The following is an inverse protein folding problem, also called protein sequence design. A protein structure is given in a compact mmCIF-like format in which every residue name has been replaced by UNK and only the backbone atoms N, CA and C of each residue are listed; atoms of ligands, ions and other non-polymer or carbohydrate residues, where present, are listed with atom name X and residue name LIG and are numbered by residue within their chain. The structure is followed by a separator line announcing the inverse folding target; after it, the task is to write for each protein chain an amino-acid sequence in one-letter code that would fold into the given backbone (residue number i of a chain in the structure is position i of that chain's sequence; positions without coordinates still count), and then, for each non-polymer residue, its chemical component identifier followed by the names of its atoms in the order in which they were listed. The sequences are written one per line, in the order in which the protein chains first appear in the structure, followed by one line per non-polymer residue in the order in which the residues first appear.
data_IF_770229908586
#
_entry.id   IF_770229908586
#
_cell.length_a   1.000
_cell.length_b   1.000
_cell.length_c   1.000
_cell.angle_alpha   90.00
_cell.angle_beta   90.00
_cell.angle_gamma   90.00
#
_symmetry.space_group_name_H-M   'P 1'
#
loop_
_entity.id
_entity.type
_entity.pdbx_description
1 polymer ?
#
# COMPACT_ATOMS: atom_id res chain seq x y z
N UNK A 1 19.36 -35.71 -28.03
CA UNK A 1 18.44 -35.90 -26.66
C UNK A 1 18.83 -34.83 -25.53
N UNK A 2 20.43 -34.87 -24.84
CA UNK A 2 20.92 -33.80 -24.46
C UNK A 2 20.76 -32.20 -24.58
N UNK A 3 20.34 -31.68 -25.46
CA UNK A 3 19.96 -30.44 -25.16
C UNK A 3 18.74 -29.91 -25.22
N UNK A 4 17.67 -30.78 -25.62
CA UNK A 4 16.46 -30.31 -25.04
C UNK A 4 16.29 -30.75 -23.21
N UNK A 5 16.86 -30.91 -22.66
CA UNK A 5 17.13 -31.35 -21.22
C UNK A 5 17.71 -30.37 -20.91
N UNK A 6 18.45 -29.61 -21.19
CA UNK A 6 19.15 -28.32 -20.58
C UNK A 6 18.80 -27.44 -20.77
N UNK A 7 17.69 -27.17 -21.74
CA UNK A 7 16.87 -26.11 -21.94
C UNK A 7 15.28 -25.84 -21.22
N UNK A 8 14.76 -27.13 -20.83
CA UNK A 8 14.15 -27.42 -19.74
C UNK A 8 14.46 -27.14 -18.38
N UNK A 9 15.92 -27.51 -17.91
CA UNK A 9 16.05 -27.32 -16.75
C UNK A 9 16.43 -25.60 -16.48
N UNK A 10 17.07 -25.49 -17.37
CA UNK A 10 17.10 -23.75 -17.65
C UNK A 10 15.87 -22.48 -17.24
N UNK A 11 14.93 -23.55 -18.44
CA UNK A 11 13.76 -22.81 -18.23
C UNK A 11 12.75 -23.01 -16.53
N UNK A 12 13.12 -24.12 -15.96
CA UNK A 12 12.68 -24.27 -14.25
C UNK A 12 13.46 -23.37 -13.30
N UNK A 13 14.48 -23.10 -13.28
CA UNK A 13 15.58 -22.36 -12.75
C UNK A 13 15.19 -20.89 -13.10
N UNK A 14 14.88 -20.59 -13.99
CA UNK A 14 14.48 -19.15 -14.39
C UNK A 14 13.07 -18.86 -13.67
N UNK A 15 12.06 -19.71 -13.84
CA UNK A 15 10.72 -19.91 -13.19
C UNK A 15 10.72 -19.98 -11.54
N UNK A 16 11.84 -20.62 -10.67
CA UNK A 16 12.19 -20.74 -8.97
C UNK A 16 12.60 -19.20 -9.03
N UNK A 17 13.99 -19.05 -10.16
CA UNK A 17 14.40 -17.25 -9.79
C UNK A 17 13.41 -16.20 -9.35
N UNK A 18 12.34 -16.11 -10.80
CA UNK A 18 11.38 -15.04 -10.40
C UNK A 18 10.34 -15.61 -9.06
N UNK A 19 10.04 -16.61 -8.98
CA UNK A 19 9.54 -16.94 -7.55
C UNK A 19 9.81 -16.14 -6.29
N UNK A 20 11.65 -16.21 -6.15
CA UNK A 20 12.13 -16.10 -5.24
C UNK A 20 12.33 -14.73 -5.00
N UNK A 21 12.24 -13.42 -6.11
CA UNK A 21 12.04 -12.17 -5.98
C UNK A 21 10.72 -11.54 -5.79
N UNK A 22 9.41 -12.51 -5.61
CA UNK A 22 7.97 -11.94 -5.82
C UNK A 22 7.67 -11.89 -4.03
N UNK A 23 9.16 -11.95 -2.96
CA UNK A 23 8.42 -11.90 -1.39
C UNK A 23 9.51 -10.56 -1.28
N UNK A 24 9.17 -9.37 -1.55
CA UNK A 24 9.58 -7.83 -1.04
C UNK A 24 8.28 -7.86 0.06
N UNK A 25 8.32 -8.66 1.28
CA UNK A 25 7.70 -8.34 2.20
C UNK A 25 8.44 -6.83 2.91
N UNK A 26 7.01 -5.81 2.53
CA UNK A 26 7.37 -4.40 3.09
C UNK A 26 7.09 -4.58 4.77
N UNK A 27 8.05 -4.96 5.36
CA UNK A 27 8.48 -5.05 6.84
C UNK A 27 7.42 -3.55 7.36
N UNK A 28 6.45 -3.26 6.89
CA UNK A 28 5.44 -2.14 7.63
C UNK A 28 6.42 -1.86 8.79
N UNK A 29 6.79 -0.66 9.61
CA UNK A 29 6.90 -0.43 10.65
C UNK A 29 5.71 -0.49 11.72
N UNK A 30 5.59 -2.10 12.49
CA UNK A 30 4.89 -1.63 12.92
C UNK A 30 4.09 -0.82 14.31
N UNK A 31 5.18 0.07 14.68
CA UNK A 31 4.97 0.85 15.41
C UNK A 31 3.93 1.74 15.34
N UNK A 32 2.95 2.11 16.16
CA UNK A 32 1.81 3.10 16.16
C UNK A 32 1.84 4.38 16.13
N UNK A 33 3.37 4.72 16.34
CA UNK A 33 3.76 5.91 16.34
C UNK A 33 4.12 6.08 14.75
N UNK A 34 4.99 5.29 14.50
CA UNK A 34 5.44 5.45 12.72
C UNK A 34 4.59 5.37 12.23
N UNK A 35 3.24 4.85 12.02
CA UNK A 35 2.39 4.40 11.24
C UNK A 35 1.45 6.26 11.35
N UNK A 36 1.18 6.37 12.81
CA UNK A 36 -0.07 7.60 12.68
C UNK A 36 1.20 8.68 11.83
N UNK A 37 2.19 8.99 12.09
CA UNK A 37 3.14 9.77 11.42
C UNK A 37 3.18 9.78 10.05
N UNK A 38 3.19 8.40 9.68
CA UNK A 38 3.05 8.48 7.83
C UNK A 38 1.73 8.78 7.74
N UNK A 39 0.85 8.06 8.50
CA UNK A 39 -0.64 8.20 7.66
C UNK A 39 -1.18 9.44 7.85
N UNK A 40 -1.18 10.78 8.84
CA UNK A 40 -0.92 12.07 9.06
C UNK A 40 -0.09 12.70 8.09
N UNK A 41 1.27 12.45 7.58
CA UNK A 41 2.56 13.18 6.51
C UNK A 41 1.33 12.93 5.23
N UNK A 42 1.19 11.96 4.89
CA UNK A 42 0.35 11.50 3.65
C UNK A 42 -0.98 12.52 3.51
N UNK A 43 -1.98 12.26 4.51
CA UNK A 43 -3.42 13.19 4.62
C UNK A 43 -2.68 14.74 4.70
N UNK A 44 -1.99 15.47 5.46
CA UNK A 44 -2.03 16.58 5.32
C UNK A 44 -1.56 17.32 4.05
N UNK A 45 -0.04 16.50 3.44
CA UNK A 45 -0.24 16.29 1.76
C UNK A 45 -1.00 16.79 0.99
N UNK A 46 -2.31 15.33 0.98
CA UNK A 46 -2.91 15.27 0.08
C UNK A 46 -4.18 16.33 0.02
N UNK A 47 -4.49 16.86 1.51
CA UNK A 47 -4.85 18.08 1.72
C UNK A 47 -4.84 19.02 0.79
N UNK A 48 -3.24 19.70 1.12
CA UNK A 48 -2.44 20.68 0.40
C UNK A 48 -2.08 20.50 -0.89
N UNK A 49 -2.34 19.71 -1.27
CA UNK A 49 -2.54 19.33 -2.86
C UNK A 49 -3.57 19.70 -3.96
N UNK A 50 -4.12 19.43 -2.82
CA UNK A 50 -5.82 19.11 -3.48
C UNK A 50 -7.21 20.33 -3.11
N UNK A 51 -5.98 21.54 -2.62
CA UNK A 51 -6.95 22.59 -2.24
C UNK A 51 -7.75 23.69 -2.89
N UNK A 52 -7.37 23.41 -4.53
CA UNK A 52 -8.36 23.95 -5.50
C UNK A 52 -9.95 23.08 -5.56
N UNK A 53 -9.57 21.57 -5.81
CA UNK A 53 -10.80 20.38 -5.82
C UNK A 53 -12.11 20.61 -4.40
N UNK A 54 -10.97 20.65 -3.25
CA UNK A 54 -11.57 20.75 -2.22
C UNK A 54 -12.19 21.76 -2.08
N UNK A 55 -11.94 23.34 -2.57
CA UNK A 55 -12.73 24.02 -2.59
C UNK A 55 -13.79 24.33 -3.72
N UNK A 56 -14.07 23.77 -4.86
CA UNK A 56 -15.14 23.51 -6.26
C UNK A 56 -16.34 22.49 -5.36
N UNK A 57 -15.31 21.15 -4.57
CA UNK A 57 -16.02 20.05 -3.94
C UNK A 57 -15.97 19.75 -2.28
N UNK A 58 -16.51 20.26 -1.59
CA UNK A 58 -16.17 20.52 -0.23
C UNK A 58 -16.39 18.64 0.27
N UNK A 59 -17.06 17.33 -0.39
CA UNK A 59 -17.13 16.34 -0.93
C UNK A 59 -15.77 15.85 -0.62
N UNK A 60 -15.03 16.36 -1.56
CA UNK A 60 -13.34 16.09 -2.01
C UNK A 60 -12.60 15.15 -0.64
N UNK A 61 -13.22 16.28 0.36
CA UNK A 61 -12.14 15.77 1.69
C UNK A 61 -12.35 14.90 2.26
N UNK A 62 -13.66 14.86 2.52
CA UNK A 62 -14.24 13.40 3.05
C UNK A 62 -13.39 12.21 2.09
N UNK A 63 -13.36 12.03 1.10
CA UNK A 63 -12.45 11.00 0.14
C UNK A 63 -11.45 11.00 0.79
N UNK A 64 -10.53 12.35 0.51
CA UNK A 64 -9.16 12.37 1.11
C UNK A 64 -8.83 11.41 2.20
N UNK A 65 -9.95 12.08 3.60
CA UNK A 65 -9.96 11.17 5.33
C UNK A 65 -10.12 9.95 4.75
N UNK A 66 -11.29 9.32 4.09
CA UNK A 66 -11.44 8.32 4.04
C UNK A 66 -10.34 7.34 3.23
N UNK A 67 -9.75 7.88 2.55
CA UNK A 67 -8.55 6.91 1.89
C UNK A 67 -7.48 6.95 2.87
N UNK A 68 -7.44 8.14 3.44
CA UNK A 68 -6.35 8.69 4.28
C UNK A 68 -6.09 7.88 5.65
N UNK A 69 -6.80 7.98 6.23
CA UNK A 69 -7.04 7.34 8.14
C UNK A 69 -8.07 6.03 7.90
N UNK A 70 -9.35 5.48 7.02
CA UNK A 70 -9.85 4.73 7.29
C UNK A 70 -9.14 2.98 7.01
N UNK A 71 -7.93 3.18 6.28
CA UNK A 71 -7.48 2.08 6.19
C UNK A 71 -6.51 1.61 7.89
N UNK A 72 -6.36 2.75 8.54
CA UNK A 72 -5.68 2.36 10.06
C UNK A 72 -6.83 2.46 11.21
N UNK A 73 -7.87 2.54 10.60
CA UNK A 73 -8.75 2.52 11.85
C UNK A 73 -9.97 1.78 11.84
N UNK A 74 -10.20 0.88 13.01
CA UNK A 74 -10.98 -0.12 13.43
C UNK A 74 -12.34 0.21 13.55
N UNK A 75 -12.92 0.51 12.56
CA UNK A 75 -14.31 1.44 12.56
C UNK A 75 -15.34 0.66 13.24
N UNK A 76 -15.64 -0.68 13.13
CA UNK A 76 -16.54 -1.35 14.32
C UNK A 76 -16.50 -1.75 15.89
N UNK A 77 -15.04 -1.40 16.60
CA UNK A 77 -14.45 -1.30 17.28
C UNK A 77 -14.57 0.75 18.27
N UNK A 78 -14.63 1.82 16.98
CA UNK A 78 -14.42 3.15 17.05
C UNK A 78 -15.93 3.36 17.46
N UNK A 79 -17.05 3.13 16.84
CA UNK A 79 -18.50 2.96 16.43
C UNK A 79 -19.00 2.20 17.49
N UNK A 80 -18.79 1.42 18.63
CA UNK A 80 -19.18 0.81 19.18
C UNK A 80 -19.72 0.94 20.78
N UNK A 81 -20.42 2.44 20.72
CA UNK A 81 -20.86 3.40 21.53
C UNK A 81 -22.07 3.57 20.92
#
# INVERSE_FOLDING_TARGET
MLKMTFKSWFAKIVVISIALFSVQSVMADDNPYSLTQQASNKLFSDIKANQSRIRQDPNHLKSIVRQGLMPYVHVNYAGSL
#
